data_IF_939007392104
#
_entry.id   IF_939007392104
#
_cell.length_a   1.000
_cell.length_b   1.000
_cell.length_c   1.000
_cell.angle_alpha   90.00
_cell.angle_beta   90.00
_cell.angle_gamma   90.00
#
_symmetry.space_group_name_H-M   'P 1'
#
loop_
_entity.id
_entity.type
_entity.pdbx_description
1 polymer ?
#
# COMPACT_ATOMS: atom_id res chain seq x y z
N UNK A 1 18.77 10.05 -54.19
CA UNK A 1 18.96 10.36 -52.83
C UNK A 1 18.03 10.26 -52.25
N UNK A 2 17.96 8.94 -51.08
CA UNK A 2 16.27 8.94 -50.43
C UNK A 2 17.11 9.29 -48.70
N UNK A 3 16.25 9.78 -48.51
CA UNK A 3 16.23 10.67 -46.90
C UNK A 3 15.70 9.75 -45.96
N UNK A 4 16.03 9.50 -45.12
CA UNK A 4 15.79 8.43 -44.03
C UNK A 4 15.27 9.32 -42.77
N UNK A 5 13.91 9.45 -42.34
CA UNK A 5 13.65 9.96 -41.23
C UNK A 5 13.14 9.37 -40.30
N UNK A 6 13.74 9.07 -38.99
CA UNK A 6 13.71 8.65 -38.13
C UNK A 6 12.14 8.94 -36.98
N UNK A 7 11.13 7.97 -37.15
CA UNK A 7 9.68 8.31 -36.13
C UNK A 7 10.53 7.40 -34.84
N UNK A 8 10.65 8.13 -33.28
CA UNK A 8 10.75 7.43 -32.37
C UNK A 8 8.80 7.01 -31.84
N UNK A 9 9.39 5.71 -31.84
CA UNK A 9 7.93 5.37 -31.19
C UNK A 9 7.60 5.21 -29.84
N UNK A 10 6.22 5.46 -29.48
CA UNK A 10 5.61 4.99 -28.05
C UNK A 10 5.63 5.88 -27.07
N UNK A 11 5.26 6.76 -26.95
CA UNK A 11 4.51 7.81 -25.38
C UNK A 11 3.13 7.11 -26.01
N UNK A 12 2.66 6.49 -24.77
CA UNK A 12 1.44 5.64 -25.02
C UNK A 12 0.57 6.06 -24.14
N UNK A 13 0.22 7.58 -24.42
CA UNK A 13 -1.40 7.98 -23.91
C UNK A 13 -2.51 8.07 -24.46
N UNK A 14 -3.06 6.76 -24.12
CA UNK A 14 -4.26 5.76 -24.53
C UNK A 14 -5.58 7.32 -24.02
N UNK A 15 -6.05 7.88 -24.96
CA UNK A 15 -6.75 8.90 -24.39
C UNK A 15 -7.99 7.66 -24.49
N UNK A 16 -9.05 7.43 -23.67
CA UNK A 16 -10.25 6.82 -24.32
C UNK A 16 -11.36 7.68 -23.50
N UNK A 17 -12.11 8.66 -24.88
CA UNK A 17 -13.58 8.85 -24.92
C UNK A 17 -14.55 8.42 -23.17
N UNK A 18 -14.87 10.18 -22.96
CA UNK A 18 -16.30 10.50 -21.82
C UNK A 18 -16.78 11.91 -23.09
N UNK A 19 -18.49 11.61 -22.75
CA UNK A 19 -19.22 12.62 -23.65
C UNK A 19 -18.46 13.66 -22.85
N UNK A 20 -18.41 14.77 -23.47
CA UNK A 20 -18.38 15.79 -22.80
C UNK A 20 -19.92 16.87 -22.97
N UNK A 21 -20.59 16.95 -21.73
CA UNK A 21 -21.68 18.02 -21.93
C UNK A 21 -20.75 19.56 -21.37
N UNK A 22 -21.42 20.09 -22.28
CA UNK A 22 -20.79 21.90 -22.36
C UNK A 22 -22.26 22.42 -21.10
N UNK A 23 -21.53 23.30 -19.87
CA UNK A 23 -22.57 24.00 -19.47
C UNK A 23 -21.60 25.33 -19.73
N UNK A 24 -22.90 26.36 -20.16
CA UNK A 24 -23.02 28.09 -20.64
C UNK A 24 -22.65 28.42 -18.84
N UNK A 25 -21.33 29.16 -18.85
CA UNK A 25 -22.19 29.84 -17.25
C UNK A 25 -21.82 31.83 -18.28
N UNK A 26 -22.75 32.34 -17.25
CA UNK A 26 -22.89 33.49 -18.06
C UNK A 26 -21.99 34.60 -18.31
N UNK A 27 -20.43 34.33 -18.01
CA UNK A 27 -19.36 34.62 -18.74
C UNK A 27 -18.59 34.92 -19.59
N UNK A 28 -18.88 33.93 -20.68
CA UNK A 28 -19.03 33.01 -21.57
C UNK A 28 -17.53 32.15 -21.55
N UNK A 29 -16.77 31.60 -20.08
CA UNK A 29 -16.06 30.82 -20.07
C UNK A 29 -16.74 29.60 -20.47
N UNK A 30 -16.09 28.71 -21.20
CA UNK A 30 -16.60 26.78 -21.12
C UNK A 30 -16.36 26.46 -20.23
N UNK A 31 -16.62 25.54 -19.24
CA UNK A 31 -15.92 24.92 -18.34
C UNK A 31 -16.42 23.38 -18.64
N UNK A 32 -15.58 22.65 -19.12
CA UNK A 32 -15.54 21.20 -18.96
C UNK A 32 -15.66 20.47 -18.04
N UNK A 33 -16.45 19.83 -17.31
CA UNK A 33 -16.54 19.29 -15.79
C UNK A 33 -16.43 18.14 -16.59
N UNK A 34 -15.46 17.74 -16.97
CA UNK A 34 -14.78 16.10 -16.48
C UNK A 34 -14.86 15.44 -15.65
N UNK A 35 -15.83 14.45 -15.43
CA UNK A 35 -16.15 13.32 -14.78
C UNK A 35 -14.74 12.46 -14.72
N UNK A 36 -13.85 13.27 -13.69
CA UNK A 36 -12.75 11.93 -13.71
C UNK A 36 -13.29 10.31 -13.02
N UNK A 37 -13.26 9.75 -13.97
CA UNK A 37 -13.26 8.20 -13.54
C UNK A 37 -12.20 7.56 -12.56
N UNK A 38 -12.69 6.96 -11.24
CA UNK A 38 -11.31 6.81 -10.02
C UNK A 38 -11.09 5.57 -10.65
N UNK A 39 -9.73 5.52 -11.00
CA UNK A 39 -8.98 4.04 -11.25
C UNK A 39 -7.87 4.02 -10.11
N UNK A 40 -7.74 2.44 -10.47
CA UNK A 40 -6.36 2.37 -9.56
C UNK A 40 -5.16 1.78 -10.89
N UNK A 41 -3.89 2.33 -11.12
CA UNK A 41 -3.47 2.18 -11.79
C UNK A 41 -2.95 0.72 -11.61
N UNK A 42 -1.99 0.27 -12.97
CA UNK A 42 -2.17 -1.41 -12.86
C UNK A 42 -0.94 -2.05 -12.17
N UNK A 43 -0.16 -1.18 -11.07
CA UNK A 43 1.28 -1.80 -10.37
C UNK A 43 0.13 -1.73 -9.00
N UNK A 44 -1.10 -0.83 -8.81
CA UNK A 44 -1.63 -1.17 -7.52
C UNK A 44 -2.87 -2.47 -7.78
N UNK A 45 -2.97 -3.14 -8.76
CA UNK A 45 -3.84 -4.27 -8.89
C UNK A 45 -3.23 -5.47 -8.88
N UNK A 46 -4.36 -5.71 -8.26
CA UNK A 46 -4.19 -7.67 -7.44
C UNK A 46 -4.77 -8.13 -6.52
N UNK A 47 -3.95 -9.44 -6.26
CA UNK A 47 -4.71 -9.61 -5.05
C UNK A 47 -3.45 -9.90 -3.44
N UNK A 48 -3.22 -9.33 -2.98
CA UNK A 48 -2.95 -9.09 -1.57
C UNK A 48 -2.89 -9.84 -0.50
N UNK A 49 -2.13 -10.05 0.81
CA UNK A 49 -2.37 -10.57 2.03
C UNK A 49 -2.08 -9.55 2.72
N UNK A 50 -2.51 -8.97 3.99
CA UNK A 50 -2.56 -8.13 4.84
C UNK A 50 -2.53 -8.95 6.00
N UNK A 51 -2.14 -8.37 7.26
CA UNK A 51 -2.51 -8.87 8.76
C UNK A 51 -3.31 -7.83 9.17
N UNK A 52 -4.54 -9.01 9.85
CA UNK A 52 -5.73 -8.79 10.43
C UNK A 52 -5.69 -7.80 12.18
N UNK A 53 -5.14 -9.00 12.76
CA UNK A 53 -4.64 -8.81 14.14
C UNK A 53 -3.64 -9.94 14.74
N UNK A 54 -3.03 -9.59 15.60
CA UNK A 54 -2.21 -10.06 16.57
C UNK A 54 -2.66 -10.45 17.99
N UNK A 55 -3.59 -11.60 17.84
CA UNK A 55 -3.99 -11.80 19.62
C UNK A 55 -2.95 -12.08 20.77
N UNK A 56 -2.68 -11.49 21.66
CA UNK A 56 -1.94 -12.04 22.73
C UNK A 56 -2.88 -12.78 23.46
N UNK A 57 -3.47 -13.87 23.48
CA UNK A 57 -3.96 -14.64 23.97
C UNK A 57 -3.35 -15.65 24.54
N UNK A 58 -3.10 -15.52 25.89
CA UNK A 58 -2.24 -16.84 26.90
C UNK A 58 -0.71 -17.45 26.12
N UNK A 59 -0.07 -16.08 25.83
CA UNK A 59 1.52 -15.84 26.02
C UNK A 59 1.96 -16.70 24.45
N UNK A 60 1.16 -16.92 23.74
CA UNK A 60 1.07 -16.90 21.91
C UNK A 60 0.60 -15.84 20.98
N UNK A 61 1.53 -15.33 19.73
CA UNK A 61 1.07 -14.77 18.63
C UNK A 61 0.84 -15.45 17.37
N UNK A 62 -0.85 -15.29 18.29
CA UNK A 62 -1.60 -15.55 16.79
C UNK A 62 -2.24 -14.59 16.32
N UNK A 63 -1.05 -14.22 14.85
CA UNK A 63 -1.12 -13.37 13.56
C UNK A 63 -2.22 -13.98 12.30
N UNK A 64 -3.42 -13.15 12.54
CA UNK A 64 -4.12 -13.97 11.17
C UNK A 64 -3.96 -12.63 10.03
N UNK A 65 -4.30 -13.53 8.77
CA UNK A 65 -3.74 -12.50 7.67
C UNK A 65 -5.82 -12.53 7.12
N UNK A 66 -5.62 -11.86 6.13
CA UNK A 66 -6.90 -11.67 5.12
C UNK A 66 -6.35 -11.20 4.33
N UNK A 67 -6.83 -11.58 2.86
CA UNK A 67 -6.31 -11.49 1.59
C UNK A 67 -7.70 -10.20 1.16
N UNK A 68 -6.72 -9.36 0.70
CA UNK A 68 -7.74 -7.72 0.05
C UNK A 68 -7.11 -8.12 -1.54
N UNK A 69 -8.31 -7.48 -2.21
CA UNK A 69 -8.11 -7.28 -4.01
C UNK A 69 -8.39 -5.90 -4.15
N UNK A 70 -7.22 -5.48 -5.09
CA UNK A 70 -7.75 -4.05 -5.51
C UNK A 70 -7.94 -4.46 -6.80
N UNK A 71 -8.80 -4.22 -7.67
CA UNK A 71 -9.56 -4.45 -8.41
C UNK A 71 -9.35 -2.64 -9.87
N UNK A 72 -9.83 -2.76 -10.79
CA UNK A 72 -9.94 -1.62 -11.73
C UNK A 72 -10.31 -0.40 -10.78
N UNK A 73 -11.48 -0.84 -9.93
CA UNK A 73 -11.93 0.74 -9.37
C UNK A 73 -12.85 0.20 -7.93
N UNK A 74 -12.17 -0.63 -7.47
CA UNK A 74 -12.66 -1.21 -6.21
C UNK A 74 -11.64 -1.56 -5.33
N UNK A 75 -11.65 -1.45 -3.91
CA UNK A 75 -10.98 -2.42 -3.09
C UNK A 75 -11.67 -3.09 -2.03
N UNK A 76 -12.45 -4.23 -2.28
CA UNK A 76 -13.27 -5.19 -1.31
C UNK A 76 -12.91 -5.33 -0.06
N UNK A 77 -13.39 -5.62 1.25
CA UNK A 77 -14.44 -5.07 1.37
C UNK A 77 -14.16 -3.14 1.47
N UNK A 78 -13.31 -2.74 1.53
CA UNK A 78 -13.54 -1.08 1.88
C UNK A 78 -13.98 -0.27 0.90
N UNK A 79 -14.86 -0.63 -0.07
CA UNK A 79 -15.42 0.15 -1.27
C UNK A 79 -14.76 0.47 -2.52
N UNK A 80 -15.61 1.18 -3.11
CA UNK A 80 -15.35 1.46 -4.59
C UNK A 80 -14.22 2.89 -5.03
N UNK A 81 -13.45 3.39 -5.65
CA UNK A 81 -13.00 4.62 -5.99
C UNK A 81 -14.16 5.61 -6.51
N UNK A 82 -14.18 6.49 -5.45
CA UNK A 82 -14.75 7.48 -5.51
C UNK A 82 -14.55 8.92 -6.68
N UNK A 83 -13.29 9.09 -5.76
CA UNK A 83 -12.03 10.25 -5.79
C UNK A 83 -10.60 10.36 -6.03
N UNK A 84 -9.67 10.18 -6.59
CA UNK A 84 -8.54 10.44 -6.46
C UNK A 84 -7.82 11.55 -6.77
N UNK A 85 -6.89 11.91 -6.05
CA UNK A 85 -6.11 12.94 -6.15
C UNK A 85 -4.50 13.24 -5.50
N UNK A 86 -3.74 12.53 -6.68
CA UNK A 86 -2.70 11.91 -6.53
C UNK A 86 -2.50 10.55 -5.82
N UNK A 87 -1.64 10.39 -4.87
CA UNK A 87 -1.91 9.51 -3.92
C UNK A 87 -2.41 9.52 -2.91
N UNK A 88 -4.13 10.25 -2.41
CA UNK A 88 -4.59 9.83 -1.72
C UNK A 88 -6.24 9.79 -2.90
N UNK A 89 -6.74 8.83 -2.12
CA UNK A 89 -7.94 8.10 -2.84
C UNK A 89 -8.99 8.36 -2.19
N UNK A 90 -10.54 8.86 -2.09
CA UNK A 90 -11.48 8.45 -1.27
C UNK A 90 -12.44 7.00 -1.60
N UNK A 91 -12.51 6.31 -1.01
CA UNK A 91 -13.30 5.15 -1.01
C UNK A 91 -14.69 5.33 -0.58
N UNK A 92 -15.41 4.83 -1.49
CA UNK A 92 -17.23 4.68 -1.19
C UNK A 92 -17.62 3.49 -1.13
N UNK A 93 -17.98 3.00 0.12
CA UNK A 93 -19.21 2.24 0.12
C UNK A 93 -20.72 2.23 0.44
N UNK A 94 -21.31 1.46 -0.08
CA UNK A 94 -22.44 2.03 -0.35
C UNK A 94 -23.95 0.40 0.26
N UNK A 95 -22.49 -0.67 0.35
CA UNK A 95 -23.35 -2.07 0.46
C UNK A 95 -23.68 -2.58 2.39
N UNK A 96 -23.04 -1.54 3.22
CA UNK A 96 -24.02 -1.39 4.39
C UNK A 96 -25.19 -0.74 4.65
N UNK A 97 -25.79 0.05 3.85
CA UNK A 97 -27.25 0.36 4.30
C UNK A 97 -27.25 2.33 4.48
N UNK A 98 -25.76 2.41 5.23
CA UNK A 98 -25.25 4.02 4.81
C UNK A 98 -24.39 4.03 3.93
N UNK A 99 -23.94 5.44 3.10
CA UNK A 99 -22.80 5.67 2.70
C UNK A 99 -22.17 5.81 3.39
N UNK A 100 -20.52 5.27 3.26
CA UNK A 100 -19.14 4.78 4.65
C UNK A 100 -18.24 5.55 3.47
N UNK A 101 -17.86 6.45 3.56
CA UNK A 101 -16.94 7.38 2.61
C UNK A 101 -15.23 7.16 3.45
N UNK A 102 -14.51 7.07 2.86
CA UNK A 102 -13.27 7.18 3.80
C UNK A 102 -12.16 7.17 2.90
N UNK A 103 -10.95 8.77 3.23
CA UNK A 103 -9.98 8.98 2.33
C UNK A 103 -8.28 7.77 2.90
N UNK A 104 -7.52 7.21 1.76
CA UNK A 104 -6.88 6.28 1.57
C UNK A 104 -5.47 7.47 1.22
N UNK A 105 -4.11 7.23 2.12
CA UNK A 105 -3.02 7.64 1.17
C UNK A 105 -2.20 6.20 0.59
N UNK A 106 -2.22 5.86 -0.54
CA UNK A 106 -1.69 4.57 -1.26
C UNK A 106 -0.11 4.77 -1.50
N UNK A 107 0.62 4.36 -1.27
CA UNK A 107 2.32 4.52 -1.52
C UNK A 107 2.52 3.25 -1.83
N UNK A 108 2.90 2.92 -3.50
CA UNK A 108 4.09 2.19 -3.93
C UNK A 108 4.96 1.58 -3.22
N UNK A 109 5.53 0.76 -2.27
CA UNK A 109 7.14 0.60 -2.18
C UNK A 109 7.67 -0.34 -2.89
N UNK A 110 7.26 -0.97 -3.03
CA UNK A 110 7.65 -1.96 -4.31
C UNK A 110 7.02 -2.56 -5.47
N UNK A 111 7.01 -3.39 -6.20
CA UNK A 111 6.19 -4.28 -7.00
C UNK A 111 5.54 -5.12 -6.04
N UNK A 112 5.57 -5.62 -5.33
CA UNK A 112 4.99 -6.83 -4.21
C UNK A 112 4.20 -6.09 -3.02
N UNK A 113 4.49 -4.90 -2.73
CA UNK A 113 4.06 -3.98 -1.14
C UNK A 113 3.61 -2.59 -1.78
N UNK A 114 2.28 -2.58 -1.56
CA UNK A 114 1.50 -1.68 -1.29
C UNK A 114 1.45 -1.03 0.26
N UNK A 115 1.57 -0.03 0.93
CA UNK A 115 1.63 0.82 2.19
C UNK A 115 0.56 1.60 1.71
N UNK A 116 -0.54 1.73 2.99
CA UNK A 116 -1.91 2.21 2.92
C UNK A 116 -1.86 3.56 4.24
N UNK A 117 -1.96 4.42 4.37
CA UNK A 117 -2.67 5.48 5.60
C UNK A 117 -3.79 5.57 5.55
N UNK A 118 -4.30 5.53 6.49
CA UNK A 118 -6.01 6.00 6.69
C UNK A 118 -6.31 6.18 8.22
N UNK A 119 -7.04 6.64 8.54
CA UNK A 119 -7.69 6.72 10.12
C UNK A 119 -8.08 5.66 10.71
N UNK A 120 -8.15 4.52 9.78
CA UNK A 120 -8.68 3.32 10.01
C UNK A 120 -9.69 3.04 9.64
N UNK A 121 -9.75 1.19 9.13
CA UNK A 121 -11.13 0.67 8.50
C UNK A 121 -12.78 1.20 9.39
N UNK A 122 -12.08 1.34 10.64
CA UNK A 122 -13.28 1.16 11.50
C UNK A 122 -14.27 2.89 11.48
N UNK A 123 -13.34 3.46 11.00
CA UNK A 123 -14.18 4.62 10.87
C UNK A 123 -14.52 5.13 9.58
N UNK A 124 -15.79 5.69 9.17
CA UNK A 124 -16.17 6.25 8.09
C UNK A 124 -17.06 7.83 8.05
N UNK A 125 -17.15 8.03 7.46
CA UNK A 125 -17.99 9.55 7.23
C UNK A 125 -19.39 9.13 6.25
N UNK A 126 -19.85 10.40 6.35
CA UNK A 126 -21.38 9.73 5.24
C UNK A 126 -21.40 11.40 4.27
N UNK A 127 -20.42 12.21 4.68
CA UNK A 127 -20.22 13.48 3.24
C UNK A 127 -18.20 13.09 2.94
N UNK A 128 -18.13 13.36 1.74
CA UNK A 128 -16.99 13.43 1.04
C UNK A 128 -16.21 14.76 1.13
N UNK A 129 -16.75 15.69 1.75
CA UNK A 129 -15.39 17.22 2.21
C UNK A 129 -15.51 16.57 3.97
N UNK A 130 -16.13 16.14 4.52
CA UNK A 130 -15.35 15.39 5.77
C UNK A 130 -14.59 14.58 5.98
N UNK A 131 -14.93 13.57 4.53
CA UNK A 131 -13.28 12.51 4.48
C UNK A 131 -12.28 12.41 3.84
N UNK A 132 -12.66 14.15 3.00
CA UNK A 132 -11.37 14.66 2.64
C UNK A 132 -10.44 15.07 3.67
N UNK A 133 -11.07 16.27 4.54
CA UNK A 133 -10.37 16.94 5.59
C UNK A 133 -9.35 15.69 6.27
N UNK A 134 -10.11 14.62 6.27
CA UNK A 134 -9.06 13.24 7.22
C UNK A 134 -8.21 12.87 5.97
N UNK A 135 -8.15 13.02 4.68
CA UNK A 135 -7.31 12.50 4.01
C UNK A 135 -5.30 12.30 4.57
N UNK A 136 -4.71 11.90 5.16
CA UNK A 136 -3.51 11.64 5.03
C UNK A 136 -2.72 12.55 4.41
N UNK A 137 -1.84 13.05 4.70
CA UNK A 137 -0.87 14.37 4.19
C UNK A 137 0.75 13.49 4.67
N UNK A 138 1.98 13.93 3.46
CA UNK A 138 2.70 13.54 3.32
C UNK A 138 3.27 13.49 4.85
N UNK A 139 3.12 14.86 5.61
CA UNK A 139 3.99 14.99 7.34
C UNK A 139 3.26 14.36 7.78
N UNK A 140 1.93 14.25 8.31
CA UNK A 140 1.18 13.44 8.92
C UNK A 140 1.41 12.08 8.88
N UNK A 141 1.90 11.51 7.71
CA UNK A 141 2.22 10.39 7.48
C UNK A 141 3.63 9.83 7.70
N UNK A 142 4.77 10.61 8.22
CA UNK A 142 6.26 10.28 8.31
C UNK A 142 5.59 10.30 10.25
N UNK A 143 5.00 11.91 10.39
CA UNK A 143 4.61 11.53 11.83
C UNK A 143 4.11 10.28 12.75
N UNK A 144 3.73 9.27 11.91
CA UNK A 144 2.77 8.11 12.43
C UNK A 144 1.52 8.52 12.71
N UNK A 145 0.79 9.60 11.96
CA UNK A 145 -0.53 9.83 13.14
C UNK A 145 -1.64 8.59 12.43
N UNK A 146 -1.52 8.05 11.67
CA UNK A 146 -2.43 7.46 10.65
C UNK A 146 -2.05 5.62 10.98
N UNK A 147 -3.16 5.12 10.90
CA UNK A 147 -3.12 3.89 10.67
C UNK A 147 -2.05 3.34 9.46
N UNK A 148 -1.60 2.45 9.15
CA UNK A 148 -0.49 1.93 8.69
C UNK A 148 -1.48 0.28 8.62
N UNK A 149 -1.67 0.32 6.96
CA UNK A 149 -1.51 -1.53 6.66
C UNK A 149 -0.84 -1.41 5.46
N UNK A 150 -0.47 -2.61 5.32
CA UNK A 150 1.12 -3.47 4.37
C UNK A 150 0.15 -3.87 3.62
N UNK A 151 0.03 -3.91 2.27
CA UNK A 151 -0.82 -4.49 1.47
C UNK A 151 0.62 -5.88 0.96
N UNK A 152 1.12 -7.05 1.07
CA UNK A 152 1.94 -8.08 0.38
C UNK A 152 1.04 -8.62 -0.89
N UNK A 153 1.55 -8.61 -2.12
CA UNK A 153 0.97 -9.34 -3.31
C UNK A 153 1.13 -10.66 -3.11
N UNK A 154 -0.53 -11.52 -3.51
CA UNK A 154 0.15 -13.13 -3.53
C UNK A 154 0.42 -13.52 -5.13
N UNK A 155 -0.27 -12.99 -5.84
CA UNK A 155 0.40 -13.49 -6.96
C UNK A 155 0.70 -12.77 -8.28
N UNK A 156 1.28 -12.45 -9.12
CA UNK A 156 1.14 -11.65 -10.28
C UNK A 156 0.41 -11.90 -11.19
N UNK A 157 -0.60 -10.34 -12.43
CA UNK A 157 -1.37 -11.08 -12.63
C UNK A 157 -1.12 -11.49 -14.31
N UNK A 158 -1.31 -12.62 -14.12
CA UNK A 158 -1.22 -13.13 -15.74
C UNK A 158 -0.51 -15.22 -15.86
N UNK A 159 0.56 -14.51 -14.90
CA UNK A 159 0.85 -15.80 -14.90
C UNK A 159 0.63 -16.93 -13.23
N UNK A 160 0.93 -18.36 -13.87
CA UNK A 160 1.03 -19.66 -12.20
C UNK A 160 2.30 -19.05 -11.78
N UNK A 161 2.93 -17.76 -11.88
CA UNK A 161 4.53 -17.56 -11.27
C UNK A 161 3.96 -17.12 -9.51
N UNK A 162 4.59 -17.70 -8.88
CA UNK A 162 4.65 -16.87 -7.43
C UNK A 162 5.24 -15.74 -7.87
N UNK A 163 4.81 -14.67 -6.88
CA UNK A 163 5.44 -12.98 -6.60
C UNK A 163 6.97 -13.44 -6.91
N UNK A 164 7.69 -12.49 -8.15
CA UNK A 164 8.92 -12.80 -8.20
C UNK A 164 9.58 -12.50 -6.80
N UNK A 165 10.44 -13.09 -6.04
CA UNK A 165 11.17 -13.13 -5.12
C UNK A 165 12.06 -11.78 -5.10
N UNK A 166 11.60 -10.95 -4.75
CA UNK A 166 12.19 -9.73 -4.21
C UNK A 166 13.44 -9.46 -3.51
N UNK A 167 14.50 -9.41 -4.30
CA UNK A 167 15.63 -10.01 -3.91
C UNK A 167 16.09 -8.93 -2.23
N UNK A 168 16.18 -8.95 -1.40
CA UNK A 168 16.64 -8.92 0.12
C UNK A 168 16.76 -7.21 0.05
N UNK A 169 15.47 -6.85 0.80
CA UNK A 169 15.31 -5.12 0.35
C UNK A 169 16.93 -4.58 1.58
N UNK A 170 17.64 -5.42 2.41
CA UNK A 170 18.82 -4.43 3.28
C UNK A 170 19.76 -5.48 2.47
N UNK A 171 20.04 -4.71 2.08
CA UNK A 171 21.99 -5.32 1.42
C UNK A 171 22.96 -4.74 2.52
N UNK A 172 24.27 -6.12 2.91
CA UNK A 172 24.45 -5.73 3.56
C UNK A 172 24.97 -6.59 5.25
N UNK A 173 25.93 -6.26 5.79
CA UNK A 173 25.91 -7.30 7.09
C UNK A 173 25.90 -5.96 8.39
N UNK A 174 25.08 -6.26 8.97
CA UNK A 174 25.22 -4.71 10.35
C UNK A 174 24.94 -5.79 11.77
N UNK A 175 25.83 -5.31 12.47
CA UNK A 175 26.10 -5.64 13.53
C UNK A 175 24.46 -5.49 14.47
N UNK A 176 24.01 -6.03 15.30
CA UNK A 176 22.52 -5.34 16.49
C UNK A 176 23.13 -6.27 17.74
N UNK A 177 22.03 -5.40 18.48
CA UNK A 177 21.98 -5.68 20.17
C UNK A 177 20.56 -6.11 20.00
N UNK A 178 20.35 -6.99 21.08
CA UNK A 178 18.93 -7.34 21.40
C UNK A 178 18.51 -7.43 22.34
N UNK A 179 17.12 -6.85 23.18
CA UNK A 179 16.87 -6.80 24.48
C UNK A 179 15.34 -6.95 24.44
N UNK A 180 14.97 -8.18 25.06
CA UNK A 180 13.43 -8.54 25.04
C UNK A 180 13.24 -9.40 26.30
N UNK A 181 12.01 -9.80 27.12
CA UNK A 181 11.51 -9.52 28.54
C UNK A 181 11.85 -8.38 29.44
N UNK A 182 11.73 -7.45 29.16
CA UNK A 182 12.64 -6.41 30.01
C UNK A 182 13.94 -6.33 30.52
N UNK A 183 14.48 -6.79 29.68
CA UNK A 183 16.33 -7.21 29.50
C UNK A 183 16.41 -8.23 30.34
N UNK A 184 15.95 -9.68 30.32
CA UNK A 184 15.94 -11.09 30.47
C UNK A 184 16.42 -11.34 29.40
N UNK A 185 16.20 -10.85 28.08
CA UNK A 185 17.31 -11.75 27.07
C UNK A 185 17.58 -11.01 26.28
N UNK A 186 19.37 -10.61 26.57
CA UNK A 186 19.91 -9.82 25.92
C UNK A 186 21.28 -10.28 25.34
N UNK A 187 21.70 -8.92 24.30
CA UNK A 187 22.93 -9.45 23.80
C UNK A 187 23.66 -7.83 23.76
N UNK A 188 24.14 -7.62 24.98
CA UNK A 188 24.77 -6.18 25.56
C UNK A 188 25.47 -5.30 24.41
N UNK A 189 26.28 -6.95 23.91
CA UNK A 189 27.30 -6.63 22.93
C UNK A 189 26.75 -6.68 21.21
N UNK A 190 27.14 -5.63 20.41
CA UNK A 190 27.26 -5.66 19.21
C UNK A 190 27.96 -6.77 18.31
N UNK A 191 28.03 -8.08 18.73
CA UNK A 191 28.63 -8.50 18.12
C UNK A 191 27.30 -9.61 17.48
N UNK A 192 26.61 -9.45 17.56
CA UNK A 192 25.33 -10.48 17.11
C UNK A 192 25.13 -9.54 15.30
N UNK A 193 25.49 -10.63 14.18
CA UNK A 193 25.05 -10.02 12.97
C UNK A 193 23.94 -10.59 12.60
N UNK A 194 23.45 -9.46 11.78
CA UNK A 194 22.39 -9.44 10.70
C UNK A 194 22.57 -9.59 9.67
N UNK A 195 22.50 -10.51 8.49
CA UNK A 195 23.28 -10.28 7.10
C UNK A 195 21.98 -10.60 5.91
N UNK A 196 22.38 -10.12 4.85
CA UNK A 196 21.25 -10.46 3.49
C UNK A 196 20.97 -12.04 3.76
N UNK A 197 19.86 -12.06 2.60
CA UNK A 197 19.29 -13.62 2.30
C UNK A 197 19.95 -14.36 1.54
N UNK A 198 20.79 -15.15 2.14
CA UNK A 198 21.78 -16.32 1.37
C UNK A 198 20.92 -17.24 0.30
N UNK A 199 19.48 -17.07 0.44
CA UNK A 199 18.83 -17.95 -0.43
C UNK A 199 17.38 -17.31 -0.70
N UNK A 200 17.48 -16.14 -0.98
CA UNK A 200 16.89 -14.98 -1.50
C UNK A 200 16.19 -14.21 -0.26
N UNK A 201 14.72 -14.98 0.11
CA UNK A 201 14.36 -14.19 1.26
C UNK A 201 14.04 -14.16 2.72
N UNK A 202 15.16 -14.91 2.83
CA UNK A 202 15.44 -15.23 4.44
C UNK A 202 16.24 -14.30 4.81
N UNK A 203 15.95 -13.67 5.57
CA UNK A 203 17.01 -12.78 6.50
C UNK A 203 18.11 -13.68 7.63
N UNK A 204 19.26 -13.57 7.56
CA UNK A 204 20.38 -14.20 7.96
C UNK A 204 20.77 -13.72 9.24
N UNK A 205 20.24 -14.07 11.08
CA UNK A 205 20.34 -13.99 12.20
C UNK A 205 21.27 -14.57 12.88
N UNK A 206 22.88 -13.73 13.37
CA UNK A 206 23.55 -14.46 14.13
C UNK A 206 23.68 -14.06 15.18
N UNK A 207 23.32 -14.78 16.36
CA UNK A 207 22.98 -14.31 17.84
C UNK A 207 24.90 -14.34 18.28
N UNK A 208 25.51 -13.91 18.98
CA UNK A 208 26.66 -13.97 19.49
C UNK A 208 26.39 -13.38 20.97
N UNK A 209 26.98 -14.46 21.74
CA UNK A 209 27.12 -13.85 23.45
C UNK A 209 25.99 -13.14 24.22
N UNK A 210 24.94 -14.02 23.30
CA UNK A 210 23.09 -13.71 24.15
C UNK A 210 22.91 -14.33 25.06
N UNK A 211 21.96 -14.10 25.86
CA UNK A 211 21.44 -15.09 27.56
C UNK A 211 20.07 -15.25 26.53
N UNK A 212 19.99 -16.45 26.20
CA UNK A 212 18.72 -17.33 25.42
C UNK A 212 18.36 -18.15 27.23
N UNK A 213 16.91 -18.12 27.29
CA UNK A 213 16.51 -19.57 27.67
C UNK A 213 16.72 -21.07 27.72
N UNK A 214 17.21 -21.77 28.49
CA UNK A 214 17.56 -22.91 28.08
C UNK A 214 16.84 -23.72 28.53
N UNK A 215 16.09 -24.19 27.06
CA UNK A 215 14.99 -25.28 27.37
C UNK A 215 15.51 -26.49 28.01
#
# INVERSE_FOLDING_TARGET
MSHMVQIPLFSGVLANTKTIESLYNQNGLHVVQASCICYFPIEYQGTFVTQTQASAAFGGHTVTYSEITVEVDSIPPWGRCHRRRGNNVILKDTTGGEDCIRCFHLTLKSLNVIQIHTEGLARCYTNEEAARATCPDERAVMERRFKEILLFRKHEQGTTMTVEDLFCPISGRFRFTYSANHGEFQCDQPYSELSNCPSGNALNVKFRQCAFPTW
#
